data_IF_360562502789
#
_entry.id   IF_360562502789
#
_cell.length_a   1.000
_cell.length_b   1.000
_cell.length_c   1.000
_cell.angle_alpha   90.00
_cell.angle_beta   90.00
_cell.angle_gamma   90.00
#
_symmetry.space_group_name_H-M   'P 1'
#
loop_
_entity.id
_entity.type
_entity.pdbx_description
1 polymer ?
#
# COMPACT_ATOMS: atom_id res chain seq x y z
N UNK A 1 -6.40 -13.13 6.83
CA UNK A 1 -6.06 -13.04 5.53
C UNK A 1 -4.43 -12.77 5.22
N UNK A 2 -4.38 -13.53 3.55
CA UNK A 2 -3.45 -13.31 3.30
C UNK A 2 -2.15 -14.01 3.79
N UNK A 3 -2.44 -15.55 4.30
CA UNK A 3 -1.48 -16.49 4.20
C UNK A 3 -0.64 -16.47 2.90
N UNK A 4 0.89 -16.79 3.59
CA UNK A 4 1.89 -16.79 1.82
C UNK A 4 2.35 -15.61 1.38
N UNK A 5 1.73 -14.06 1.78
CA UNK A 5 2.85 -12.95 2.00
C UNK A 5 3.88 -12.58 2.29
N UNK A 6 4.74 -12.30 2.06
CA UNK A 6 6.40 -11.78 2.33
C UNK A 6 6.25 -11.02 3.95
N UNK A 7 7.09 -11.33 5.05
CA UNK A 7 7.17 -10.04 5.84
C UNK A 7 7.30 -8.67 5.22
N UNK A 8 6.55 -7.75 6.03
CA UNK A 8 6.44 -6.45 5.58
C UNK A 8 5.48 -6.33 4.34
N UNK A 9 4.73 -7.28 3.61
CA UNK A 9 3.88 -6.83 3.05
C UNK A 9 3.03 -6.22 3.09
N UNK A 10 2.14 -4.75 2.91
CA UNK A 10 1.28 -4.15 2.89
C UNK A 10 -0.23 -4.99 3.82
N UNK A 11 -0.86 -4.39 4.51
CA UNK A 11 -2.40 -4.77 4.87
C UNK A 11 -3.08 -4.80 3.77
N UNK A 12 -3.28 -4.34 2.59
CA UNK A 12 -4.28 -4.23 1.70
C UNK A 12 -3.39 -4.59 0.61
N UNK A 13 -4.26 -5.38 -0.58
CA UNK A 13 -3.48 -5.25 -1.73
C UNK A 13 -4.26 -6.01 -3.00
N UNK A 14 -4.28 -5.28 -4.06
CA UNK A 14 -5.67 -5.22 -4.98
C UNK A 14 -4.82 -5.10 -6.49
N UNK A 15 -6.07 -4.74 -7.29
CA UNK A 15 -5.82 -4.26 -8.65
C UNK A 15 -6.56 -3.29 -9.08
N UNK A 16 -6.07 -2.08 -9.61
CA UNK A 16 -6.62 -0.82 -9.88
C UNK A 16 -7.44 -1.24 -11.17
N UNK A 17 -8.23 -1.16 -11.19
CA UNK A 17 -9.28 -1.52 -12.81
C UNK A 17 -9.19 -0.49 -13.73
N UNK A 18 -9.05 0.71 -13.44
CA UNK A 18 -8.40 1.95 -14.43
C UNK A 18 -6.98 1.28 -15.40
N UNK A 19 -6.43 0.75 -14.84
CA UNK A 19 -5.16 0.49 -15.69
C UNK A 19 -4.36 -0.87 -15.40
N UNK A 20 -4.72 -1.54 -14.65
CA UNK A 20 -4.60 -2.86 -14.03
C UNK A 20 -3.36 -2.70 -13.14
N UNK A 21 -2.40 -1.60 -12.94
CA UNK A 21 -1.49 -1.68 -11.77
C UNK A 21 -1.95 -2.27 -10.36
N UNK A 22 -0.88 -2.58 -10.08
CA UNK A 22 -1.32 -3.38 -8.35
C UNK A 22 -1.47 -2.38 -7.25
N UNK A 23 -2.09 -2.25 -6.32
CA UNK A 23 -2.16 -1.60 -5.53
C UNK A 23 -1.69 -2.10 -4.23
N UNK A 24 -1.16 -1.12 -3.25
CA UNK A 24 -0.67 -2.09 -2.12
C UNK A 24 -0.70 -0.96 -1.10
N UNK A 25 -1.86 -1.01 0.19
CA UNK A 25 -1.67 0.06 1.19
C UNK A 25 -1.33 -0.39 2.72
N UNK A 26 -1.01 0.10 3.16
CA UNK A 26 -0.43 0.20 4.70
C UNK A 26 -1.24 0.96 5.67
N UNK A 27 -2.18 0.04 6.27
CA UNK A 27 -3.32 1.20 7.21
C UNK A 27 -2.00 1.22 8.87
N UNK A 28 -2.24 2.28 8.93
CA UNK A 28 -2.26 2.92 10.08
C UNK A 28 -3.34 3.70 11.07
N UNK A 29 -2.80 3.81 12.09
CA UNK A 29 -3.63 4.53 13.13
C UNK A 29 -2.72 6.44 12.38
N UNK A 30 -3.48 7.32 12.89
CA UNK A 30 -2.88 8.50 13.01
C UNK A 30 -1.80 8.54 13.83
N UNK A 31 -1.06 7.73 14.79
CA UNK A 31 -0.17 8.17 15.75
C UNK A 31 1.01 7.01 14.86
N UNK A 32 0.07 6.14 14.30
CA UNK A 32 1.03 4.63 14.11
C UNK A 32 2.14 5.19 13.43
N UNK A 33 3.01 4.51 12.73
CA UNK A 33 3.87 4.57 12.38
C UNK A 33 4.50 3.32 11.28
N UNK A 34 4.74 2.74 10.09
CA UNK A 34 4.99 2.28 9.46
C UNK A 34 6.60 1.28 9.87
N UNK A 35 6.95 0.09 9.67
CA UNK A 35 8.00 -0.36 10.19
C UNK A 35 8.91 -0.07 9.10
N UNK A 36 10.28 -0.41 9.31
CA UNK A 36 11.44 -0.06 8.12
C UNK A 36 11.02 -1.24 7.13
N UNK A 37 10.88 -2.32 7.83
CA UNK A 37 10.39 -3.69 6.52
C UNK A 37 9.17 -3.15 5.75
N UNK A 38 8.35 -2.23 6.07
CA UNK A 38 6.79 -1.92 5.14
C UNK A 38 7.48 -0.95 4.54
N UNK A 39 8.02 0.10 5.13
CA UNK A 39 8.89 1.24 4.29
C UNK A 39 9.37 0.97 2.67
N UNK A 40 10.46 -0.44 3.33
CA UNK A 40 10.90 -0.77 2.02
C UNK A 40 9.91 -1.56 1.23
N UNK A 41 9.22 -1.97 1.92
CA UNK A 41 8.10 -3.06 0.60
C UNK A 41 7.54 -1.62 -0.70
N UNK A 42 7.16 -0.63 0.44
CA UNK A 42 6.63 0.25 -0.18
C UNK A 42 7.03 0.78 -0.92
N UNK A 43 8.55 1.24 -0.71
CA UNK A 43 9.14 1.77 -1.89
C UNK A 43 9.65 1.09 -3.13
N UNK A 44 9.70 -0.05 -3.00
CA UNK A 44 10.13 -0.98 -4.10
C UNK A 44 8.94 -1.47 -4.73
N UNK A 45 7.64 -1.49 -4.46
CA UNK A 45 6.63 -1.79 -5.09
C UNK A 45 6.35 -0.33 -5.91
N UNK A 46 6.54 0.98 -5.39
CA UNK A 46 6.39 2.08 -6.25
C UNK A 46 7.38 2.19 -7.39
N UNK A 47 8.90 1.93 -7.10
CA UNK A 47 9.92 1.49 -7.80
C UNK A 47 9.59 0.10 -9.16
N UNK A 48 9.00 -0.59 -8.79
CA UNK A 48 8.17 -1.75 -10.17
C UNK A 48 6.66 -0.92 -10.35
N UNK A 49 6.76 0.47 -10.25
CA UNK A 49 5.17 0.28 -11.07
C UNK A 49 4.01 0.44 -10.44
N UNK A 50 3.62 -0.04 -8.88
CA UNK A 50 2.14 -0.06 -8.35
C UNK A 50 1.96 1.05 -8.01
N UNK A 51 0.72 1.30 -7.62
CA UNK A 51 0.21 2.14 -6.66
C UNK A 51 0.38 2.18 -5.14
N UNK A 52 1.43 2.48 -4.59
CA UNK A 52 1.34 1.89 -2.81
C UNK A 52 1.82 3.12 -1.51
N UNK A 53 1.15 2.78 -0.53
CA UNK A 53 1.73 3.95 0.34
C UNK A 53 0.94 3.54 1.88
N UNK A 54 1.14 4.88 2.52
CA UNK A 54 0.92 4.52 4.13
C UNK A 54 -0.52 5.18 4.17
N UNK A 55 -1.54 4.76 4.52
CA UNK A 55 -2.92 5.66 4.79
C UNK A 55 -3.51 5.50 6.18
N UNK A 56 -3.55 6.71 6.69
CA UNK A 56 -4.48 6.86 7.64
C UNK A 56 -5.93 6.68 8.03
N UNK A 57 -6.52 7.19 6.81
CA UNK A 57 -7.80 6.90 6.94
C UNK A 57 -8.63 6.39 5.26
N UNK A 58 -9.77 6.43 4.93
CA UNK A 58 -10.46 5.59 3.43
C UNK A 58 -10.55 7.04 2.84
N UNK A 59 -9.94 8.10 3.27
CA UNK A 59 -10.10 9.37 1.91
C UNK A 59 -8.92 9.29 1.67
N UNK A 60 -7.86 8.95 2.49
CA UNK A 60 -6.53 9.10 2.26
C UNK A 60 -6.53 7.72 0.75
N UNK A 61 -6.75 6.72 1.30
CA UNK A 61 -6.19 5.39 -0.11
C UNK A 61 -7.39 5.33 -1.19
N UNK A 62 -8.64 6.33 -1.07
CA UNK A 62 -9.38 6.71 -2.30
C UNK A 62 -8.56 7.49 -3.17
N UNK A 63 -7.61 8.56 -2.35
CA UNK A 63 -7.06 9.80 -2.73
C UNK A 63 -5.55 8.88 -3.75
N UNK A 64 -5.22 8.00 -3.13
CA UNK A 64 -3.68 7.48 -3.34
C UNK A 64 -4.12 6.67 -4.59
N UNK A 65 -5.49 6.06 -4.58
CA UNK A 65 -5.43 4.81 -5.87
C UNK A 65 -5.97 5.54 -7.09
N UNK A 66 -7.08 6.53 -6.98
CA UNK A 66 -7.31 7.66 -7.83
C UNK A 66 -6.48 8.82 -8.38
N UNK A 67 -5.17 9.36 -7.39
CA UNK A 67 -4.16 9.96 -8.16
C UNK A 67 -2.83 9.95 -8.80
N UNK A 68 -2.53 8.30 -7.98
CA UNK A 68 -1.61 7.45 -8.75
C UNK A 68 -1.23 7.17 -9.92
#
# INVERSE_FOLDING_TARGET
>A
FNTGVPPGCSDLFGVRKSDGRAVFIEVKTPKGRPTEKQQKFIQMMKLNGAVAGVCRSADEAIELITKE
#
